data_IF_237717209686
#
_entry.id   IF_237717209686
#
_cell.length_a   1.000
_cell.length_b   1.000
_cell.length_c   1.000
_cell.angle_alpha   90.00
_cell.angle_beta   90.00
_cell.angle_gamma   90.00
#
_symmetry.space_group_name_H-M   'P 1'
#
loop_
_entity.id
_entity.type
_entity.pdbx_description
1 polymer ?
#
# COMPACT_ATOMS: atom_id res chain seq x y z
N UNK A 1 10.83 7.37 9.92
CA UNK A 1 9.62 7.58 10.03
C UNK A 1 9.86 9.13 9.12
N UNK A 2 9.66 8.83 7.85
CA UNK A 2 9.79 10.20 6.93
C UNK A 2 8.64 10.99 7.32
N UNK A 3 8.08 11.47 7.86
CA UNK A 3 6.97 12.74 8.11
C UNK A 3 6.50 13.39 6.89
N UNK A 4 7.29 13.32 5.60
CA UNK A 4 6.98 13.62 4.65
C UNK A 4 5.40 13.03 3.77
N UNK A 5 5.33 11.57 3.73
CA UNK A 5 4.69 11.33 3.22
C UNK A 5 2.74 11.79 3.58
N UNK A 6 2.99 11.04 4.66
CA UNK A 6 1.74 11.03 5.32
C UNK A 6 1.24 12.71 5.68
N UNK A 7 1.83 13.31 5.76
CA UNK A 7 1.65 14.81 5.66
C UNK A 7 1.23 15.46 3.89
N UNK A 8 2.23 14.41 2.82
CA UNK A 8 1.80 15.18 1.42
C UNK A 8 0.01 14.32 1.46
N UNK A 9 -0.03 13.53 2.02
CA UNK A 9 -1.68 12.74 2.24
C UNK A 9 -2.41 13.24 2.50
N UNK A 10 -2.15 14.17 4.08
CA UNK A 10 -3.25 14.89 4.70
C UNK A 10 -3.65 16.39 3.46
N UNK A 11 -2.02 17.09 3.15
CA UNK A 11 -2.42 18.03 2.27
C UNK A 11 -2.94 18.10 0.93
N UNK A 12 -2.76 16.78 0.19
CA UNK A 12 -3.83 16.17 -1.32
C UNK A 12 -5.35 15.76 -0.61
N UNK A 13 -5.74 15.14 0.44
CA UNK A 13 -6.87 15.22 0.99
C UNK A 13 -7.76 16.48 0.60
N UNK A 14 -6.54 17.63 2.02
CA UNK A 14 -7.13 19.12 1.78
C UNK A 14 -7.38 20.07 0.47
N UNK A 15 -6.39 19.62 -0.25
CA UNK A 15 -6.52 20.38 -1.76
C UNK A 15 -7.80 20.08 -2.53
N UNK A 16 -8.12 18.48 -2.25
CA UNK A 16 -8.90 17.70 -3.15
C UNK A 16 -10.50 18.30 -2.59
N UNK A 17 -10.67 18.73 -0.85
CA UNK A 17 -11.69 19.30 -0.20
C UNK A 17 -12.51 21.01 -1.25
N UNK A 18 -10.98 21.71 -1.14
CA UNK A 18 -11.12 23.26 -1.60
C UNK A 18 -10.82 23.29 -2.58
N UNK A 19 -11.01 21.94 -4.16
CA UNK A 19 -10.60 22.37 -5.52
C UNK A 19 -11.46 22.93 -6.39
N UNK A 20 -13.12 23.17 -5.77
CA UNK A 20 -14.05 24.27 -6.38
C UNK A 20 -13.24 25.51 -6.24
N UNK A 21 -12.78 26.09 -5.26
CA UNK A 21 -12.64 27.42 -4.65
C UNK A 21 -10.69 27.34 -5.46
N UNK A 22 -9.74 26.55 -5.30
CA UNK A 22 -8.93 26.52 -5.70
C UNK A 22 -8.36 25.32 -6.97
N UNK A 23 -8.66 25.22 -7.65
CA UNK A 23 -8.26 24.16 -8.91
C UNK A 23 -7.02 23.77 -9.64
N UNK A 24 -5.70 24.65 -9.03
CA UNK A 24 -5.09 24.55 -9.66
C UNK A 24 -3.54 24.08 -8.62
N UNK A 25 -2.26 22.99 -8.71
CA UNK A 25 -1.43 22.98 -7.92
C UNK A 25 -0.59 23.32 -8.33
N UNK A 26 0.54 24.71 -7.28
CA UNK A 26 1.53 23.96 -8.16
C UNK A 26 3.21 23.62 -7.23
N UNK A 27 3.71 23.80 -8.19
CA UNK A 27 5.18 22.41 -7.53
C UNK A 27 6.02 23.19 -7.18
N UNK A 28 6.63 23.34 -5.88
CA UNK A 28 7.52 24.08 -4.92
C UNK A 28 8.88 23.11 -4.89
N UNK A 29 9.83 23.75 -5.44
CA UNK A 29 11.20 22.91 -5.04
C UNK A 29 11.68 23.34 -3.80
N UNK A 30 12.41 22.32 -2.99
CA UNK A 30 12.32 22.12 -1.62
C UNK A 30 13.87 22.61 -1.52
N UNK A 31 14.39 23.46 -0.60
CA UNK A 31 15.81 23.84 0.24
C UNK A 31 16.74 22.29 0.28
N UNK A 32 16.55 21.32 -1.09
CA UNK A 32 17.43 20.06 -0.15
C UNK A 32 18.82 20.18 -0.41
N UNK A 33 19.77 19.86 0.30
CA UNK A 33 20.89 19.90 0.13
C UNK A 33 21.94 19.65 -1.19
N UNK A 34 21.20 18.65 -1.89
CA UNK A 34 21.45 18.19 -2.80
C UNK A 34 20.25 18.05 -4.10
N UNK A 35 20.02 19.48 -4.53
CA UNK A 35 18.46 19.26 -5.04
C UNK A 35 18.94 18.80 -6.45
N UNK A 36 18.00 18.17 -6.94
CA UNK A 36 17.72 17.28 -8.14
C UNK A 36 17.41 18.28 -9.35
N UNK A 37 18.25 18.41 -10.38
CA UNK A 37 17.94 19.42 -11.62
C UNK A 37 16.94 19.31 -11.78
N UNK A 38 15.96 18.28 -12.38
CA UNK A 38 15.09 18.13 -12.39
C UNK A 38 13.68 18.73 -11.84
N UNK A 39 14.05 18.90 -10.14
CA UNK A 39 12.77 19.31 -9.52
C UNK A 39 13.30 21.14 -9.42
N UNK A 40 14.30 21.66 -9.58
CA UNK A 40 14.41 23.00 -9.82
C UNK A 40 13.80 23.39 -11.12
N UNK A 41 14.09 22.41 -12.22
CA UNK A 41 12.83 22.78 -13.55
C UNK A 41 11.78 22.80 -13.30
N UNK A 42 11.06 21.89 -12.47
CA UNK A 42 9.70 22.10 -12.03
C UNK A 42 9.02 22.84 -11.14
N UNK A 43 9.93 23.64 -10.51
CA UNK A 43 9.63 24.80 -9.68
C UNK A 43 9.12 25.60 -10.40
N UNK A 44 7.82 26.44 -9.57
CA UNK A 44 6.53 27.17 -9.91
C UNK A 44 5.67 26.62 -11.42
N UNK A 45 6.06 25.03 -11.73
CA UNK A 45 5.18 24.44 -12.54
C UNK A 45 3.47 24.73 -11.78
N UNK A 46 2.68 25.47 -12.40
CA UNK A 46 1.20 25.47 -12.29
C UNK A 46 0.02 24.94 -13.07
N UNK A 47 -0.41 23.62 -12.59
CA UNK A 47 -0.79 22.59 -13.27
C UNK A 47 -2.53 22.67 -12.93
N UNK A 48 -3.23 22.28 -13.48
CA UNK A 48 -4.51 21.88 -13.00
C UNK A 48 -4.43 20.95 -12.28
N UNK A 49 -5.38 20.73 -10.62
CA UNK A 49 -5.39 19.97 -9.61
C UNK A 49 -5.53 18.36 -10.01
N UNK A 50 -5.73 17.94 -11.01
CA UNK A 50 -6.61 16.41 -11.54
C UNK A 50 -5.09 16.25 -12.89
N UNK A 51 -4.29 16.85 -13.21
CA UNK A 51 -3.73 16.72 -14.67
C UNK A 51 -2.64 15.48 -14.08
N UNK A 52 -2.57 14.41 -15.29
CA UNK A 52 -2.17 13.33 -15.00
C UNK A 52 -1.03 13.35 -14.30
N UNK A 53 0.25 14.50 -14.69
CA UNK A 53 1.68 14.62 -13.96
C UNK A 53 1.31 14.70 -12.36
N UNK A 54 0.56 14.96 -12.07
CA UNK A 54 0.37 14.86 -10.87
C UNK A 54 0.41 13.34 -10.26
N UNK A 55 0.25 12.15 -10.78
CA UNK A 55 0.22 10.70 -10.66
C UNK A 55 1.30 10.62 -10.06
N UNK A 56 2.52 10.84 -10.84
CA UNK A 56 3.84 10.54 -10.70
C UNK A 56 4.68 11.37 -10.23
N UNK A 57 4.42 12.82 -10.36
CA UNK A 57 5.16 14.24 -10.01
C UNK A 57 4.74 14.91 -8.57
N UNK A 58 3.70 14.30 -7.53
CA UNK A 58 3.76 14.61 -5.74
C UNK A 58 4.67 14.53 -5.05
N UNK A 59 5.00 15.56 -4.82
CA UNK A 59 5.96 15.34 -3.69
C UNK A 59 5.52 14.45 -2.42
N UNK A 60 6.36 13.98 -1.95
CA UNK A 60 7.96 13.59 -1.71
C UNK A 60 8.36 12.35 -3.21
N UNK A 61 9.13 12.96 -3.95
CA UNK A 61 9.34 12.41 -5.09
C UNK A 61 10.45 11.59 -4.90
N UNK A 62 11.36 11.75 -3.71
CA UNK A 62 12.68 10.79 -3.35
C UNK A 62 12.94 10.64 -1.76
N UNK A 63 13.79 9.61 -1.15
CA UNK A 63 14.01 9.77 0.27
C UNK A 63 14.77 11.40 0.13
N UNK A 64 14.14 11.98 1.61
CA UNK A 64 14.91 13.00 1.74
C UNK A 64 13.91 14.85 1.24
N UNK A 65 13.15 14.00 0.14
CA UNK A 65 12.77 15.32 -0.95
C UNK A 65 12.22 15.98 0.47
N UNK A 66 12.32 17.91 -0.23
CA UNK A 66 12.03 18.53 0.86
C UNK A 66 10.64 19.39 -0.04
N UNK A 67 10.77 19.01 -1.38
CA UNK A 67 9.39 19.85 -2.56
C UNK A 67 7.92 19.98 -1.97
N UNK A 68 6.82 20.39 -2.38
CA UNK A 68 5.92 20.45 -2.17
C UNK A 68 4.66 20.86 -2.63
N UNK A 69 4.10 19.92 -3.03
CA UNK A 69 2.84 20.53 -3.78
C UNK A 69 1.50 21.26 -3.19
N UNK A 70 0.93 22.47 -3.86
CA UNK A 70 0.15 23.51 -3.07
C UNK A 70 -0.67 24.24 -3.95
N UNK A 71 -1.95 23.86 -3.26
CA UNK A 71 -3.46 24.52 -4.33
C UNK A 71 -3.02 25.58 -4.39
N UNK A 72 -4.01 26.47 -5.63
CA UNK A 72 -3.81 28.30 -5.81
C UNK A 72 -4.88 28.17 -6.67
N UNK A 73 -5.22 29.54 -6.17
CA UNK A 73 -6.83 29.54 -6.79
C UNK A 73 -6.34 30.87 -8.11
N UNK A 74 -6.99 31.09 -9.48
CA UNK A 74 -6.59 32.02 -10.69
C UNK A 74 -6.41 33.17 -9.84
N UNK A 75 -7.02 33.56 -9.24
CA UNK A 75 -6.84 35.00 -8.55
C UNK A 75 -5.26 35.22 -8.01
N UNK A 76 -4.65 33.97 -7.60
CA UNK A 76 -3.71 33.92 -6.60
C UNK A 76 -2.26 33.78 -8.01
N UNK A 77 -3.08 32.44 -8.18
CA UNK A 77 -1.85 32.91 -9.69
C UNK A 77 -1.94 34.17 -10.69
N UNK A 78 -2.69 35.46 -11.07
CA UNK A 78 -2.23 36.22 -11.66
C UNK A 78 -1.78 37.33 -10.74
N UNK A 79 -2.02 37.29 -9.53
CA UNK A 79 -1.88 38.26 -8.56
C UNK A 79 0.22 37.83 -8.68
N UNK A 80 0.39 36.53 -8.58
CA UNK A 80 1.86 35.95 -8.34
C UNK A 80 2.57 35.99 -9.41
N UNK A 81 1.78 36.17 -11.00
CA UNK A 81 2.78 36.27 -12.21
C UNK A 81 2.34 34.78 -12.84
N UNK A 82 1.99 34.11 -12.27
CA UNK A 82 2.31 32.47 -12.25
C UNK A 82 1.77 32.27 -13.50
N UNK A 83 2.27 31.75 -14.53
CA UNK A 83 1.41 31.32 -15.51
C UNK A 83 0.99 29.99 -14.86
N UNK A 84 -0.21 29.44 -15.70
CA UNK A 84 -1.20 27.61 -15.59
C UNK A 84 -0.61 27.65 -17.18
N UNK A 85 -0.23 26.27 -17.14
CA UNK A 85 0.29 25.64 -18.43
C UNK A 85 -0.92 24.71 -18.41
N UNK A 86 -0.78 24.15 -19.78
CA UNK A 86 -1.73 23.29 -20.13
C UNK A 86 -1.26 22.22 -19.91
N UNK A 87 0.33 22.09 -20.95
CA UNK A 87 0.75 21.14 -21.18
C UNK A 87 1.82 20.43 -19.33
N UNK A 88 2.43 19.70 -19.01
CA UNK A 88 3.39 19.80 -18.19
C UNK A 88 5.29 19.40 -18.90
N UNK A 89 6.23 19.72 -17.81
CA UNK A 89 7.42 19.68 -18.39
C UNK A 89 7.49 17.96 -18.50
N UNK A 90 7.65 17.76 -19.89
CA UNK A 90 8.46 16.13 -20.23
C UNK A 90 10.13 16.23 -20.21
N UNK A 91 10.77 15.67 -18.93
CA UNK A 91 11.50 15.24 -18.70
C UNK A 91 12.45 14.02 -19.32
N UNK A 92 11.18 13.21 -19.62
CA UNK A 92 11.68 11.41 -20.13
C UNK A 92 11.86 10.81 -19.12
N UNK A 93 11.96 9.37 -19.40
CA UNK A 93 12.27 8.22 -18.46
C UNK A 93 13.55 7.69 -18.34
N UNK A 94 13.65 7.04 -17.19
CA UNK A 94 15.53 6.34 -17.22
C UNK A 94 14.88 4.42 -17.01
N UNK A 95 15.43 3.62 -17.31
CA UNK A 95 15.35 2.61 -16.87
C UNK A 95 16.20 1.77 -15.92
N UNK A 96 15.75 1.31 -14.91
CA UNK A 96 16.96 -0.14 -14.06
C UNK A 96 16.32 -0.43 -13.74
N UNK A 97 17.45 -1.57 -13.95
CA UNK A 97 17.45 -3.28 -13.79
C UNK A 97 17.29 -3.22 -12.27
N UNK A 98 16.75 -4.07 -11.61
CA UNK A 98 16.82 -4.51 -9.89
C UNK A 98 18.13 -5.48 -10.25
N UNK A 99 18.84 -5.27 -9.27
CA UNK A 99 19.89 -6.21 -9.32
C UNK A 99 19.83 -7.86 -8.57
N UNK A 100 18.56 -7.57 -7.81
CA UNK A 100 18.11 -9.07 -7.15
C UNK A 100 17.10 -9.85 -8.00
N UNK A 101 16.40 -9.10 -8.66
CA UNK A 101 15.18 -10.45 -9.43
C UNK A 101 15.62 -10.22 -11.29
N UNK A 102 16.80 -9.27 -11.74
CA UNK A 102 17.15 -9.07 -13.12
C UNK A 102 16.09 -8.79 -14.08
N UNK A 103 14.91 -7.67 -13.56
CA UNK A 103 13.86 -7.43 -13.97
C UNK A 103 14.30 -5.75 -14.43
N UNK A 104 13.64 -5.36 -15.42
CA UNK A 104 13.86 -4.14 -16.18
C UNK A 104 12.37 -2.96 -15.93
N UNK A 105 12.84 -1.47 -14.93
CA UNK A 105 11.92 -1.29 -14.69
C UNK A 105 12.03 0.04 -14.98
N UNK A 106 11.23 1.22 -15.64
CA UNK A 106 10.98 2.22 -16.20
C UNK A 106 10.38 3.52 -15.36
N UNK A 107 10.88 4.22 -15.28
CA UNK A 107 10.67 5.38 -13.92
C UNK A 107 10.76 7.08 -14.62
N UNK A 108 9.55 7.84 -14.69
CA UNK A 108 10.57 8.76 -14.81
C UNK A 108 11.77 9.90 -14.34
N UNK A 109 11.95 10.43 -15.35
CA UNK A 109 13.09 11.46 -14.94
C UNK A 109 13.01 12.25 -13.71
N UNK A 110 14.20 12.63 -12.88
CA UNK A 110 13.56 12.84 -11.52
C UNK A 110 12.83 12.63 -10.82
N UNK A 111 12.40 11.61 -10.80
CA UNK A 111 11.62 10.84 -9.68
C UNK A 111 12.66 9.57 -9.18
N UNK A 112 12.36 9.08 -7.88
CA UNK A 112 12.65 8.08 -7.18
C UNK A 112 12.38 6.77 -7.39
N UNK A 113 13.45 5.93 -7.68
CA UNK A 113 12.90 4.09 -8.03
C UNK A 113 11.70 4.18 -6.77
N UNK A 114 10.55 3.93 -7.57
CA UNK A 114 9.26 3.52 -6.63
C UNK A 114 9.12 4.36 -5.74
N UNK A 115 8.71 5.63 -6.10
CA UNK A 115 8.21 6.40 -6.01
C UNK A 115 7.48 7.51 -6.43
N UNK A 116 7.38 6.93 -7.95
CA UNK A 116 6.07 7.12 -9.19
C UNK A 116 4.62 6.57 -9.01
N UNK A 117 4.57 7.26 -7.91
CA UNK A 117 3.42 7.28 -7.15
C UNK A 117 2.58 9.22 -6.57
N UNK A 118 1.67 8.65 -6.14
CA UNK A 118 1.18 10.42 -5.33
C UNK A 118 0.41 9.42 -4.27
N UNK A 119 1.52 9.81 -3.30
CA UNK A 119 0.98 9.28 -1.98
C UNK A 119 -0.30 9.97 -1.04
N UNK A 120 -0.99 10.66 -1.61
CA UNK A 120 -2.05 10.73 -1.38
C UNK A 120 -3.32 10.51 -1.81
N UNK A 121 -2.93 10.26 -3.24
CA UNK A 121 -4.43 8.89 -4.08
C UNK A 121 -3.34 7.51 -3.64
N UNK A 122 -2.40 7.00 -3.25
CA UNK A 122 -1.89 5.89 -2.78
C UNK A 122 -2.75 5.41 -1.35
N UNK A 123 -2.23 6.83 -0.03
CA UNK A 123 -3.26 6.14 0.86
C UNK A 123 -5.01 6.10 0.85
N UNK A 124 -5.57 6.57 -0.35
CA UNK A 124 -6.74 6.15 -0.73
C UNK A 124 -7.12 4.81 -1.92
N UNK A 125 -6.08 4.16 -2.19
CA UNK A 125 -5.34 3.10 -2.60
C UNK A 125 -6.00 3.32 -4.59
N UNK A 126 -5.76 4.20 -4.99
CA UNK A 126 -6.36 4.85 -6.48
C UNK A 126 -4.81 4.45 -7.48
N UNK A 127 -4.15 4.20 -7.24
CA UNK A 127 -2.77 3.54 -8.12
C UNK A 127 -3.11 2.07 -8.60
N UNK A 128 -3.63 1.47 -7.64
CA UNK A 128 -3.98 -0.14 -7.97
C UNK A 128 -4.77 -0.43 -9.11
N UNK A 129 -5.99 0.55 -8.74
CA UNK A 129 -7.47 0.36 -9.83
C UNK A 129 -7.10 0.54 -11.10
N UNK A 130 -5.62 1.87 -11.36
CA UNK A 130 -5.11 2.00 -12.76
C UNK A 130 -4.45 0.98 -13.23
N UNK A 131 -3.34 0.36 -12.85
CA UNK A 131 -2.83 -1.03 -13.31
C UNK A 131 -3.70 -1.97 -13.32
N UNK A 132 -4.43 -2.18 -12.74
CA UNK A 132 -5.38 -3.16 -12.97
C UNK A 132 -7.18 -2.54 -14.26
N UNK A 133 -7.06 -1.82 -13.91
CA UNK A 133 -8.02 -1.09 -15.08
C UNK A 133 -7.25 -0.90 -16.60
N UNK A 134 -6.00 -0.68 -16.90
CA UNK A 134 -5.21 -1.36 -18.06
C UNK A 134 -5.17 -2.57 -18.20
N UNK A 135 -5.44 -3.66 -17.84
CA UNK A 135 -5.53 -5.03 -17.66
C UNK A 135 -6.77 -5.24 -17.66
N UNK A 136 -7.84 -4.79 -17.49
CA UNK A 136 -8.90 -5.10 -17.13
C UNK A 136 -10.24 -4.88 -18.78
N UNK A 137 -9.18 -3.56 -19.10
CA UNK A 137 -9.89 -2.78 -20.20
C UNK A 137 -9.87 -4.20 -21.56
N UNK A 138 -9.37 -5.25 -21.65
CA UNK A 138 -9.13 -6.28 -22.21
C UNK A 138 -10.49 -7.55 -21.80
N UNK A 139 -11.23 -6.90 -21.13
CA UNK A 139 -12.86 -8.15 -21.34
C UNK A 139 -13.87 -7.97 -20.20
N UNK A 140 -14.53 -7.58 -20.24
CA UNK A 140 -15.79 -7.75 -19.50
C UNK A 140 -15.46 -8.48 -18.22
N UNK A 141 -15.49 -8.18 -17.04
CA UNK A 141 -15.86 -8.96 -15.53
C UNK A 141 -16.87 -10.12 -15.35
N UNK A 142 -16.46 -10.94 -15.87
CA UNK A 142 -16.90 -12.55 -15.37
C UNK A 142 -16.21 -12.44 -14.18
N UNK A 143 -17.13 -13.34 -13.25
CA UNK A 143 -16.08 -14.24 -12.25
C UNK A 143 -15.87 -15.09 -12.42
N UNK A 144 -14.46 -14.98 -12.88
CA UNK A 144 -13.60 -15.85 -13.57
C UNK A 144 -13.24 -16.86 -12.21
N UNK A 145 -13.78 -18.48 -12.92
CA UNK A 145 -13.51 -19.43 -11.55
C UNK A 145 -12.11 -19.21 -10.94
N UNK A 146 -12.01 -18.54 -10.30
CA UNK A 146 -10.74 -18.27 -9.59
C UNK A 146 -10.17 -19.54 -9.37
N UNK A 147 -9.09 -19.99 -10.02
CA UNK A 147 -8.25 -21.32 -9.44
C UNK A 147 -7.81 -21.05 -8.23
N UNK A 148 -7.68 -22.85 -7.52
CA UNK A 148 -6.91 -22.99 -6.36
C UNK A 148 -5.78 -23.19 -6.53
N UNK A 149 -4.56 -22.98 -5.58
CA UNK A 149 -3.65 -23.77 -5.63
C UNK A 149 -2.97 -24.67 -6.34
N UNK A 150 -4.30 -25.76 -6.97
CA UNK A 150 -3.51 -26.76 -7.87
C UNK A 150 -3.65 -26.14 -9.01
N UNK A 151 -4.13 -25.24 -9.51
CA UNK A 151 -4.43 -24.77 -11.09
C UNK A 151 -3.31 -23.73 -11.11
N UNK A 152 -2.37 -23.42 -10.24
CA UNK A 152 -1.32 -22.09 -9.99
C UNK A 152 -0.12 -23.20 -9.69
N UNK A 153 -0.12 -24.63 -10.16
CA UNK A 153 1.19 -25.95 -9.46
C UNK A 153 1.58 -25.21 -8.00
N UNK A 154 0.49 -25.22 -6.92
CA UNK A 154 1.35 -24.72 -5.81
C UNK A 154 1.13 -26.06 -4.82
N UNK A 155 1.85 -26.08 -3.79
CA UNK A 155 1.35 -27.32 -2.94
C UNK A 155 0.24 -26.96 -2.18
N UNK A 156 -0.58 -28.06 -1.49
CA UNK A 156 -1.40 -27.75 -1.03
C UNK A 156 -1.41 -27.37 0.43
N UNK A 157 -0.34 -27.16 1.04
CA UNK A 157 0.71 -26.93 1.98
C UNK A 157 1.07 -26.00 1.45
N UNK A 158 0.96 -24.94 2.69
CA UNK A 158 2.27 -23.79 2.56
C UNK A 158 3.13 -24.05 3.88
N UNK A 159 4.31 -23.70 2.49
CA UNK A 159 5.75 -24.26 3.21
C UNK A 159 6.12 -23.60 4.50
N UNK A 160 6.95 -23.98 5.64
CA UNK A 160 6.74 -22.83 7.32
C UNK A 160 7.95 -22.83 7.34
N UNK A 161 8.29 -21.30 7.57
CA UNK A 161 9.27 -20.58 7.62
C UNK A 161 9.47 -20.66 9.34
N UNK A 162 10.88 -20.08 9.43
CA UNK A 162 11.74 -20.16 10.79
C UNK A 162 10.68 -18.43 10.62
N UNK A 163 10.12 -18.22 12.28
CA UNK A 163 10.12 -16.45 12.52
C UNK A 163 10.92 -15.48 12.61
N UNK A 164 10.64 -14.77 11.75
CA UNK A 164 11.43 -13.11 12.12
C UNK A 164 11.86 -12.46 13.73
N UNK A 165 10.40 -12.91 13.64
CA UNK A 165 9.97 -11.96 15.32
C UNK A 165 9.70 -13.22 16.38
N UNK A 166 9.56 -12.99 17.52
CA UNK A 166 8.70 -13.77 18.95
C UNK A 166 7.34 -13.22 18.70
N UNK A 167 6.86 -14.29 18.92
CA UNK A 167 5.28 -13.69 19.33
C UNK A 167 5.11 -13.03 20.67
N UNK A 168 4.28 -12.07 20.80
CA UNK A 168 3.76 -11.11 21.84
C UNK A 168 3.31 -11.72 23.04
N UNK A 169 3.09 -10.95 23.76
CA UNK A 169 2.08 -11.68 25.19
C UNK A 169 0.57 -11.78 24.93
N UNK A 170 -0.07 -12.61 24.86
CA UNK A 170 -1.69 -12.92 25.21
C UNK A 170 -2.24 -11.73 25.89
N UNK A 171 -3.08 -10.48 25.81
CA UNK A 171 -3.96 -9.98 26.81
C UNK A 171 -5.49 -10.52 26.76
N UNK A 172 -5.73 -9.83 27.58
CA UNK A 172 -7.03 -10.05 27.86
C UNK A 172 -8.28 -8.67 28.28
N UNK A 173 -7.09 -7.49 28.10
CA UNK A 173 -7.77 -6.02 28.50
C UNK A 173 -7.44 -5.35 26.71
N UNK A 174 -8.60 -4.71 26.84
CA UNK A 174 -8.53 -3.76 25.61
C UNK A 174 -7.36 -2.52 25.29
N UNK A 175 -6.95 -2.00 26.75
CA UNK A 175 -5.98 -0.77 26.38
C UNK A 175 -4.62 -1.78 26.06
N UNK A 176 -4.76 -3.02 26.28
CA UNK A 176 -2.97 -3.83 26.03
C UNK A 176 -3.00 -4.53 24.62
N UNK A 177 -4.15 -4.51 24.24
CA UNK A 177 -4.56 -5.27 22.71
C UNK A 177 -3.99 -3.81 22.16
N UNK A 178 -3.79 -2.65 21.65
CA UNK A 178 -3.30 -1.24 21.18
C UNK A 178 -1.84 -1.75 21.44
N UNK A 179 -1.56 -2.16 22.89
CA UNK A 179 -0.21 -2.05 23.16
C UNK A 179 0.50 -3.03 22.19
N UNK A 180 0.00 -4.04 22.56
CA UNK A 180 0.55 -5.67 21.71
C UNK A 180 0.83 -4.92 20.19
N UNK A 181 -0.38 -4.57 19.68
CA UNK A 181 -0.20 -4.18 18.26
C UNK A 181 0.96 -2.68 17.91
N UNK A 182 0.91 -1.97 18.70
CA UNK A 182 1.99 -0.93 18.76
C UNK A 182 3.52 -1.64 19.14
N UNK A 183 3.49 -2.17 19.93
CA UNK A 183 4.94 -3.11 20.33
C UNK A 183 5.24 -4.01 18.99
N UNK A 184 4.28 -4.48 18.24
CA UNK A 184 4.00 -5.73 17.09
C UNK A 184 4.69 -4.68 15.63
N UNK A 185 4.18 -3.41 15.70
CA UNK A 185 4.71 -2.80 14.30
C UNK A 185 5.74 -1.80 14.31
N UNK A 186 6.01 -1.38 15.89
CA UNK A 186 7.03 -0.50 16.32
C UNK A 186 6.36 1.21 16.09
N UNK A 187 5.25 1.16 16.63
CA UNK A 187 4.59 2.53 16.35
C UNK A 187 2.87 2.54 16.58
N UNK A 188 2.01 3.39 16.59
CA UNK A 188 0.78 3.65 16.09
C UNK A 188 0.51 3.41 14.99
N UNK A 189 1.19 3.42 14.11
CA UNK A 189 0.89 3.27 12.61
C UNK A 189 2.34 3.04 11.89
N UNK A 190 2.11 1.70 10.77
CA UNK A 190 3.72 1.27 9.98
C UNK A 190 3.21 1.17 8.51
N UNK A 191 4.31 1.43 7.61
CA UNK A 191 4.25 1.37 6.31
C UNK A 191 5.19 0.01 5.90
N UNK A 192 4.74 -1.12 5.59
CA UNK A 192 5.21 -1.91 5.01
C UNK A 192 5.34 -2.35 3.42
N UNK A 193 6.81 -2.33 2.90
CA UNK A 193 6.49 -2.43 1.60
C UNK A 193 6.19 -4.16 0.75
N UNK A 194 5.34 -4.39 0.28
CA UNK A 194 5.09 -5.81 -0.12
C UNK A 194 6.26 -6.41 -0.56
N UNK A 195 6.24 -7.49 -1.57
CA UNK A 195 6.77 -8.22 -2.91
C UNK A 195 7.05 -7.49 -4.19
N UNK A 196 5.93 -6.56 -4.17
CA UNK A 196 5.69 -5.89 -5.56
C UNK A 196 6.50 -4.28 -5.48
N UNK A 197 6.65 -4.03 -4.64
CA UNK A 197 7.35 -2.84 -3.87
C UNK A 197 5.95 -1.60 -3.39
N UNK A 198 4.86 -2.13 -3.16
CA UNK A 198 3.61 -1.40 -2.57
C UNK A 198 3.65 -1.32 -1.44
N UNK A 199 3.21 -0.17 -0.88
CA UNK A 199 3.33 -0.16 0.40
C UNK A 199 1.99 -0.44 0.77
N UNK A 200 1.92 -1.15 2.00
CA UNK A 200 0.60 -1.58 2.92
C UNK A 200 0.79 -1.00 4.43
N UNK A 201 -0.34 0.02 4.36
CA UNK A 201 -0.67 0.45 5.48
C UNK A 201 -1.13 0.00 7.25
N UNK A 202 -0.50 -0.08 8.10
CA UNK A 202 -1.14 -0.78 9.21
C UNK A 202 -1.14 0.21 10.46
N UNK A 203 -2.10 0.40 11.02
CA UNK A 203 -2.48 0.96 12.01
C UNK A 203 -3.63 0.35 12.95
N UNK A 204 -3.83 1.20 14.07
CA UNK A 204 -4.58 0.62 15.78
C UNK A 204 -6.32 0.60 15.04
N UNK A 205 -6.71 0.72 13.72
CA UNK A 205 -7.78 0.56 13.42
C UNK A 205 -8.26 -1.36 13.27
N UNK A 206 -6.80 -2.28 13.20
CA UNK A 206 -7.35 -3.48 13.77
C UNK A 206 -7.90 -4.04 15.21
N UNK A 207 -6.77 -3.33 16.18
CA UNK A 207 -7.11 -3.28 17.31
C UNK A 207 -8.16 -2.44 17.95
N UNK A 208 -8.84 -1.92 17.44
CA UNK A 208 -9.60 -1.12 17.75
C UNK A 208 -10.89 -1.86 17.12
N UNK A 209 -11.03 -2.60 15.90
CA UNK A 209 -11.75 -3.80 15.98
C UNK A 209 -12.18 -4.94 16.53
N UNK A 210 -10.92 -5.43 16.92
CA UNK A 210 -11.19 -6.40 17.91
C UNK A 210 -11.70 -6.11 19.48
N UNK A 211 -11.15 -4.53 19.90
CA UNK A 211 -11.76 -3.84 21.32
C UNK A 211 -13.28 -4.15 20.84
N UNK A 212 -13.94 -3.51 19.77
CA UNK A 212 -15.12 -3.73 19.74
C UNK A 212 -16.58 -4.53 20.42
N UNK A 213 -15.36 -5.95 20.35
CA UNK A 213 -16.00 -7.28 20.46
C UNK A 213 -15.01 -7.88 21.54
N UNK A 214 -14.97 -7.68 22.99
CA UNK A 214 -14.41 -8.66 24.09
C UNK A 214 -14.39 -10.15 23.42
N UNK A 215 -15.22 -10.28 22.94
CA UNK A 215 -15.24 -12.09 22.59
C UNK A 215 -14.19 -12.02 21.26
N UNK A 216 -13.78 -11.40 20.61
CA UNK A 216 -12.41 -11.37 20.08
C UNK A 216 -11.07 -11.16 20.11
N UNK A 217 -10.87 -10.39 21.37
CA UNK A 217 -9.75 -10.68 22.44
C UNK A 217 -9.48 -12.50 22.89
N UNK A 218 -9.10 -12.98 21.80
CA UNK A 218 -8.69 -14.51 22.04
C UNK A 218 -7.59 -14.97 21.78
N UNK A 219 -6.71 -14.39 22.09
CA UNK A 219 -5.14 -14.64 22.11
C UNK A 219 -4.41 -14.23 21.07
N UNK A 220 -5.14 -14.21 19.92
CA UNK A 220 -4.83 -13.74 18.70
C UNK A 220 -3.76 -12.51 18.27
N UNK A 221 -4.03 -11.85 18.93
CA UNK A 221 -3.69 -10.30 19.05
C UNK A 221 -2.05 -10.71 19.57
N UNK A 222 -1.51 -11.91 19.98
CA UNK A 222 -0.06 -11.97 20.51
C UNK A 222 0.83 -12.14 19.16
N UNK A 223 0.02 -12.33 17.77
CA UNK A 223 0.61 -12.99 16.68
C UNK A 223 1.05 -11.49 15.66
N UNK A 224 0.16 -10.27 16.44
CA UNK A 224 0.63 -8.67 15.73
C UNK A 224 2.15 -8.65 15.55
N UNK A 225 3.06 -9.06 15.95
CA UNK A 225 4.63 -9.12 15.87
C UNK A 225 4.86 -10.12 13.56
N UNK A 226 3.90 -10.87 13.98
CA UNK A 226 4.19 -11.26 12.68
C UNK A 226 3.92 -11.01 11.66
N UNK A 227 3.11 -9.63 11.08
CA UNK A 227 2.51 -8.76 10.46
C UNK A 227 3.55 -8.55 9.46
N UNK A 228 4.55 -7.50 10.07
CA UNK A 228 5.60 -7.42 8.95
C UNK A 228 6.21 -8.46 8.15
N UNK A 229 6.14 -9.51 8.72
CA UNK A 229 6.75 -10.46 7.63
C UNK A 229 6.39 -11.01 7.07
N UNK A 230 5.07 -10.95 7.34
CA UNK A 230 3.49 -11.56 6.38
C UNK A 230 3.61 -10.53 5.24
N UNK A 231 3.87 -9.83 5.37
CA UNK A 231 3.97 -8.68 4.03
C UNK A 231 5.07 -8.33 3.22
N UNK A 232 6.40 -8.37 4.18
CA UNK A 232 7.37 -7.98 3.16
C UNK A 232 7.94 -9.20 2.91
N UNK A 233 7.95 -10.66 3.21
CA UNK A 233 7.78 -11.31 2.66
C UNK A 233 6.65 -13.12 2.71
N UNK A 234 6.15 -12.73 2.26
CA UNK A 234 4.96 -13.61 1.81
C UNK A 234 5.36 -14.80 0.98
N UNK A 235 4.20 -16.18 1.61
CA UNK A 235 4.76 -17.46 0.33
C UNK A 235 4.33 -17.17 -0.70
N UNK A 236 2.55 -16.13 -0.40
CA UNK A 236 2.08 -16.14 -1.94
C UNK A 236 1.05 -15.11 -1.17
N UNK A 237 0.81 -14.70 -2.84
CA UNK A 237 -0.11 -12.92 -2.66
C UNK A 237 -1.10 -13.63 -3.85
N UNK A 238 -2.29 -13.51 -3.08
CA UNK A 238 -3.38 -13.85 -3.89
C UNK A 238 -4.13 -12.85 -4.32
N UNK A 239 -5.06 -12.63 -5.67
CA UNK A 239 -5.84 -11.22 -5.68
C UNK A 239 -7.10 -12.13 -6.25
N UNK A 240 -7.89 -11.32 -5.63
CA UNK A 240 -9.54 -11.74 -6.08
C UNK A 240 -10.72 -10.89 -5.79
N UNK A 241 -11.52 -10.60 -6.92
CA UNK A 241 -12.42 -9.29 -6.79
C UNK A 241 -13.39 -9.69 -5.57
N UNK A 242 -13.43 -9.03 -4.61
CA UNK A 242 -14.33 -9.12 -2.95
C UNK A 242 -15.76 -7.94 -3.28
N UNK A 243 -17.24 -8.66 -3.01
CA UNK A 243 -18.28 -7.80 -3.25
C UNK A 243 -18.66 -7.35 -1.74
N UNK A 244 -18.72 -5.99 -1.37
CA UNK A 244 -19.39 -5.94 -0.48
C UNK A 244 -20.47 -6.25 -0.03
N UNK A 245 -21.19 -7.03 0.63
CA UNK A 245 -22.84 -7.61 0.91
C UNK A 245 -23.46 -6.60 1.52
N UNK A 246 -23.07 -5.26 2.52
CA UNK A 246 -23.78 -4.58 2.31
C UNK A 246 -24.46 -2.91 1.36
N UNK A 247 -23.36 -3.04 0.40
CA UNK A 247 -23.11 -1.57 -0.40
C UNK A 247 -23.84 -2.50 -1.88
N UNK A 248 -23.33 -3.70 -2.03
CA UNK A 248 -22.86 -4.50 -3.39
C UNK A 248 -21.79 -4.06 -4.18
N UNK A 249 -20.81 -2.96 -4.02
CA UNK A 249 -19.62 -2.58 -4.29
C UNK A 249 -18.31 -3.40 -4.34
N UNK A 250 -18.05 -3.78 -6.02
CA UNK A 250 -16.63 -4.42 -6.00
C UNK A 250 -15.87 -3.80 -5.53
N UNK A 251 -14.84 -4.54 -4.75
CA UNK A 251 -13.53 -3.99 -4.70
C UNK A 251 -12.37 -5.01 -4.87
N UNK A 252 -11.22 -4.63 -4.92
CA UNK A 252 -9.72 -6.04 -5.04
C UNK A 252 -9.62 -5.78 -3.42
N UNK A 253 -9.48 -7.34 -3.16
CA UNK A 253 -8.97 -7.88 -2.28
C UNK A 253 -7.62 -8.94 -2.60
N UNK A 254 -6.23 -7.84 -2.04
CA UNK A 254 -5.04 -8.94 -1.92
C UNK A 254 -4.82 -9.57 -0.73
N UNK A 255 -4.60 -10.48 -0.76
CA UNK A 255 -4.46 -12.21 0.53
C UNK A 255 -2.78 -12.33 0.45
N UNK A 256 -2.31 -11.88 2.17
CA UNK A 256 -0.76 -12.47 1.51
C UNK A 256 -0.59 -13.74 2.45
N UNK A 257 -0.29 -14.43 2.17
CA UNK A 257 0.07 -16.05 2.55
C UNK A 257 1.09 -16.31 3.48
N UNK A 258 1.29 -16.54 4.50
CA UNK A 258 2.66 -16.71 5.00
C UNK A 258 2.50 -18.11 6.44
N UNK A 259 3.19 -18.84 6.07
CA UNK A 259 3.32 -19.98 7.72
C UNK A 259 4.48 -19.63 8.22
N UNK A 260 4.09 -20.17 9.63
CA UNK A 260 5.51 -19.54 10.22
C UNK A 260 5.75 -20.77 11.62
N UNK A 261 6.64 -21.06 11.94
CA UNK A 261 6.72 -22.16 13.00
C UNK A 261 6.92 -21.30 14.09
N UNK A 262 5.65 -21.59 15.31
CA UNK A 262 5.85 -21.22 16.94
C UNK A 262 6.67 -21.83 17.69
N UNK A 263 6.36 -23.11 17.58
CA UNK A 263 7.53 -23.77 18.74
C UNK A 263 7.90 -25.30 17.76
N UNK A 264 8.55 -25.95 18.40
CA UNK A 264 8.99 -27.50 17.73
C UNK A 264 6.98 -28.03 17.33
N UNK A 265 5.90 -28.29 18.46
CA UNK A 265 4.81 -28.68 17.78
C UNK A 265 3.76 -27.57 17.06
N UNK A 266 3.81 -26.74 16.84
CA UNK A 266 2.76 -25.37 16.80
C UNK A 266 3.59 -24.33 15.47
N UNK A 267 2.62 -24.73 14.41
CA UNK A 267 2.58 -23.88 13.21
C UNK A 267 1.39 -22.92 13.10
N UNK A 268 1.63 -21.58 12.74
CA UNK A 268 0.31 -20.83 12.67
C UNK A 268 0.71 -20.36 10.88
N UNK A 269 -0.71 -19.95 10.18
CA UNK A 269 -0.73 -19.67 8.67
C UNK A 269 -1.08 -17.85 9.24
N UNK A 270 -1.07 -17.30 8.51
CA UNK A 270 -0.96 -15.92 8.37
C UNK A 270 -1.71 -15.60 7.07
N UNK A 271 -2.75 -15.06 6.82
CA UNK A 271 -3.59 -14.40 5.95
C UNK A 271 -4.07 -12.82 6.39
N UNK A 272 -3.36 -12.18 5.70
CA UNK A 272 -3.55 -10.50 5.74
C UNK A 272 -4.27 -10.31 4.51
N UNK A 273 -5.59 -9.69 4.64
CA UNK A 273 -6.34 -9.15 3.50
C UNK A 273 -5.97 -7.80 3.77
N UNK A 274 -5.74 -7.19 2.68
CA UNK A 274 -5.44 -5.95 2.43
C UNK A 274 -6.45 -5.50 0.97
N UNK A 275 -7.45 -4.66 1.06
CA UNK A 275 -7.93 -3.83 -0.04
C UNK A 275 -7.32 -2.35 0.20
N UNK A 276 -7.15 -1.74 -1.23
CA UNK A 276 -7.27 0.06 -1.25
C UNK A 276 -6.12 0.13 -0.25
N UNK A 277 -4.70 -0.50 -0.42
CA UNK A 277 -3.40 -0.53 0.49
C UNK A 277 -3.69 0.28 1.71
N UNK A 278 -4.98 -0.62 1.96
CA UNK A 278 -5.14 -0.36 3.67
C UNK A 278 -5.45 -1.83 4.66
N UNK A 279 -4.37 -2.30 5.30
CA UNK A 279 -4.94 -3.64 6.03
C UNK A 279 -6.07 -3.75 6.77
N UNK A 280 -7.08 -4.28 5.93
CA UNK A 280 -8.84 -5.13 6.81
C UNK A 280 -8.96 -6.09 7.64
N UNK A 281 -8.11 -7.22 7.65
CA UNK A 281 -8.30 -8.26 8.66
C UNK A 281 -7.10 -9.35 8.38
N UNK A 282 -6.84 -10.18 9.78
CA UNK A 282 -6.01 -11.33 9.74
C UNK A 282 -7.08 -12.39 9.83
N UNK A 283 -6.45 -13.51 9.44
CA UNK A 283 -7.13 -15.02 9.38
C UNK A 283 -5.77 -15.44 9.56
N UNK A 284 -5.96 -16.40 11.13
CA UNK A 284 -4.78 -17.65 11.43
C UNK A 284 -5.48 -18.55 11.66
N UNK A 285 -4.80 -19.25 10.85
CA UNK A 285 -5.17 -21.08 10.93
C UNK A 285 -4.02 -21.52 11.53
N UNK A 286 -4.45 -22.82 12.40
CA UNK A 286 -3.18 -23.56 13.45
C UNK A 286 -3.36 -24.87 12.27
N UNK A 287 -2.26 -25.75 12.60
CA UNK A 287 -2.13 -26.94 12.12
C UNK A 287 -3.22 -28.22 11.73
N UNK A 288 -4.26 -27.99 13.00
CA UNK A 288 -5.31 -28.96 12.92
C UNK A 288 -6.52 -28.73 11.99
N UNK A 289 -6.51 -27.13 11.20
CA UNK A 289 -7.51 -27.02 10.41
C UNK A 289 -7.04 -26.98 8.99
N UNK A 290 -6.43 -27.89 8.04
CA UNK A 290 -5.99 -28.47 7.18
C UNK A 290 -7.03 -28.01 6.32
N UNK A 291 -8.26 -28.08 6.11
CA UNK A 291 -9.18 -27.57 5.47
C UNK A 291 -9.52 -26.05 4.71
N UNK A 292 -9.15 -25.37 5.52
CA UNK A 292 -9.79 -24.06 5.60
C UNK A 292 -8.63 -22.92 4.78
N UNK A 293 -7.67 -23.56 4.72
CA UNK A 293 -6.76 -22.36 4.31
C UNK A 293 -6.68 -21.96 2.50
N UNK A 294 -7.32 -23.40 1.61
CA UNK A 294 -6.97 -23.30 0.30
C UNK A 294 -8.19 -22.49 -0.05
N UNK A 295 -9.30 -22.43 0.56
CA UNK A 295 -10.58 -21.32 0.38
C UNK A 295 -10.29 -20.33 -0.08
N UNK A 296 -9.05 -19.43 1.06
CA UNK A 296 -8.49 -18.23 1.19
C UNK A 296 -7.36 -18.10 0.06
N UNK A 297 -6.69 -19.26 -0.46
CA UNK A 297 -5.73 -19.31 -1.75
C UNK A 297 -6.47 -19.45 -2.91
N UNK A 298 -7.15 -18.23 -3.24
CA UNK A 298 -8.19 -18.38 -4.06
C UNK A 298 -7.88 -16.94 -5.12
N UNK A 299 -8.34 -16.92 -6.40
CA UNK A 299 -8.09 -16.06 -7.27
C UNK A 299 -7.15 -16.58 -8.46
N UNK A 300 -6.38 -15.06 -8.99
CA UNK A 300 -4.87 -14.89 -9.44
C UNK A 300 -3.74 -15.09 -8.90
N UNK A 301 -3.25 -15.68 -8.69
CA UNK A 301 -1.49 -16.20 -7.75
C UNK A 301 -0.99 -14.80 -8.78
N UNK A 302 -0.33 -13.76 -8.05
CA UNK A 302 0.46 -12.99 -8.56
C UNK A 302 1.70 -12.85 -8.07
N UNK A 303 1.93 -13.60 -6.51
CA UNK A 303 3.20 -13.74 -6.33
C UNK A 303 3.29 -14.73 -5.73
N UNK A 304 4.06 -15.69 -6.00
CA UNK A 304 4.82 -17.28 -5.06
C UNK A 304 6.50 -17.16 -4.81
N UNK A 305 6.84 -17.69 -3.94
CA UNK A 305 7.88 -17.40 -3.90
C UNK A 305 7.93 -19.02 -3.86
N UNK A 306 9.41 -19.94 -4.43
CA UNK A 306 9.39 -21.13 -5.12
C UNK A 306 9.75 -21.94 -3.70
#
# INVERSE_FOLDING_TARGET
MDYCTAHAAGAEAQMQRTKARRPYARYIAGLSVEPRPEHLEWHNTVLPLDHPWWHTHTPPNDWGCKCKKVSVSKREAERDGLQILDDAPRNGTYKWKDPRTGKEHTFPSGIGKFWDYNPGRAAWGQVETKRLADGAAAGKFTTLPSGGPGDWARPATVPVDAPRRSAGPAVDRAPEVRQVLRDGIGGEEAMYQDPFGDFVNVNQGIADHIIENPKRIDGRERFFPFIQETIEDPYEVWVSFAREDATGKVSLRRRYVKSIQLDKNRTMTLVANVEKGKWIGFDFFSRSKKSNLNHMRTGVLVWGRE
#
